data_IF_160916046260
#
_entry.id   IF_160916046260
#
_cell.length_a   1.000
_cell.length_b   1.000
_cell.length_c   1.000
_cell.angle_alpha   90.00
_cell.angle_beta   90.00
_cell.angle_gamma   90.00
#
_symmetry.space_group_name_H-M   'P 1'
#
loop_
_entity.id
_entity.type
_entity.pdbx_description
1 polymer ?
#
# COMPACT_ATOMS: atom_id res chain seq x y z
N UNK A 1 34.26 47.96 -10.94
CA UNK A 1 33.87 49.57 -11.14
C UNK A 1 32.85 50.13 -10.26
N UNK A 2 32.98 51.09 -9.00
CA UNK A 2 32.39 52.20 -9.13
C UNK A 2 31.00 52.50 -9.04
N UNK A 3 30.45 52.77 -7.72
CA UNK A 3 30.91 53.68 -6.81
C UNK A 3 29.55 54.05 -6.68
N UNK A 4 29.03 53.83 -4.98
CA UNK A 4 28.72 55.19 -4.14
C UNK A 4 27.70 56.08 -4.47
N UNK A 5 26.92 56.47 -3.65
CA UNK A 5 26.37 57.69 -2.48
C UNK A 5 25.27 57.78 -1.91
N UNK A 6 25.08 57.56 -0.81
CA UNK A 6 24.96 58.43 0.77
C UNK A 6 24.54 60.35 0.15
N UNK A 7 23.39 60.26 0.71
CA UNK A 7 23.35 61.88 1.37
C UNK A 7 22.37 61.94 2.76
N UNK A 8 22.35 62.31 3.53
CA UNK A 8 21.83 62.21 5.01
C UNK A 8 21.20 63.23 5.03
N UNK A 9 20.56 63.86 6.46
CA UNK A 9 20.14 64.62 7.25
C UNK A 9 18.80 65.32 7.13
N UNK A 10 17.78 65.84 7.80
CA UNK A 10 18.60 66.44 9.48
C UNK A 10 16.88 66.37 9.91
N UNK A 11 16.93 66.53 11.21
CA UNK A 11 15.86 67.34 12.04
C UNK A 11 14.95 68.88 11.46
N UNK A 12 13.85 68.64 12.57
CA UNK A 12 12.69 69.42 12.67
C UNK A 12 12.47 69.60 14.09
N UNK A 13 12.81 69.53 14.99
CA UNK A 13 11.48 70.19 16.47
C UNK A 13 10.64 70.84 16.08
N UNK A 14 9.65 71.30 16.63
CA UNK A 14 8.61 72.59 16.42
C UNK A 14 7.67 71.67 17.77
N UNK A 15 7.97 72.98 18.87
CA UNK A 15 7.37 72.76 19.58
C UNK A 15 5.85 73.45 19.86
N UNK A 16 4.56 72.93 20.45
CA UNK A 16 3.50 73.93 20.87
C UNK A 16 2.41 73.32 21.11
N UNK A 17 1.39 72.83 22.08
CA UNK A 17 0.94 73.43 22.96
C UNK A 17 -0.06 72.97 23.18
N UNK A 18 -0.37 73.00 24.94
CA UNK A 18 -1.19 72.40 25.79
C UNK A 18 -2.16 73.06 25.93
N UNK A 19 -3.47 72.68 24.89
CA UNK A 19 -4.52 73.55 25.13
C UNK A 19 -5.87 72.88 24.47
N UNK A 20 -5.83 71.85 23.77
CA UNK A 20 -6.91 71.91 22.37
C UNK A 20 -7.67 69.84 23.29
N UNK A 21 -7.06 69.51 24.86
CA UNK A 21 -7.09 68.10 24.94
C UNK A 21 -8.31 68.10 25.54
N UNK A 22 -9.00 69.24 26.07
CA UNK A 22 -10.45 68.85 26.91
C UNK A 22 -12.13 68.94 26.19
N UNK A 23 -12.01 69.17 24.83
CA UNK A 23 -12.79 69.14 23.80
C UNK A 23 -13.35 67.80 22.90
N UNK A 24 -11.88 67.53 22.70
CA UNK A 24 -12.39 66.07 21.74
C UNK A 24 -12.56 64.66 22.53
N UNK A 25 -12.26 64.70 23.89
CA UNK A 25 -12.75 63.63 24.91
C UNK A 25 -14.50 63.73 25.08
N UNK A 26 -15.25 64.67 24.95
CA UNK A 26 -16.60 64.47 25.39
C UNK A 26 -17.54 64.39 24.16
N UNK A 27 -16.94 64.48 22.62
CA UNK A 27 -17.54 63.84 21.58
C UNK A 27 -17.47 62.76 21.64
N UNK A 28 -16.56 61.81 21.98
CA UNK A 28 -15.94 60.36 21.45
C UNK A 28 -16.64 59.70 22.31
N UNK A 29 -17.44 60.30 23.57
CA UNK A 29 -18.53 59.17 24.52
C UNK A 29 -19.86 59.07 24.16
N UNK A 30 -20.07 59.81 23.44
CA UNK A 30 -21.56 59.90 22.93
C UNK A 30 -22.14 59.01 21.44
N UNK A 31 -20.88 58.62 20.88
CA UNK A 31 -20.68 58.07 19.36
C UNK A 31 -21.05 56.04 19.70
N UNK A 32 -20.67 55.93 21.14
CA UNK A 32 -20.63 54.21 21.31
C UNK A 32 -21.95 53.24 21.40
N UNK A 33 -22.64 53.78 21.18
CA UNK A 33 -23.83 52.82 21.78
C UNK A 33 -24.88 52.77 19.96
N UNK A 34 -23.88 53.40 19.11
CA UNK A 34 -25.04 52.81 17.76
C UNK A 34 -24.57 51.69 17.23
N UNK A 35 -23.27 51.22 17.45
CA UNK A 35 -22.72 50.02 16.64
C UNK A 35 -22.85 48.76 17.49
N UNK A 36 -24.18 48.46 17.99
CA UNK A 36 -24.29 46.92 18.23
C UNK A 36 -26.20 46.46 17.59
N UNK A 37 -26.30 45.96 16.69
CA UNK A 37 -25.20 44.10 16.49
C UNK A 37 -26.15 44.05 15.26
N UNK A 38 -25.24 44.27 14.81
CA UNK A 38 -25.17 43.25 13.25
C UNK A 38 -24.33 42.12 13.34
N UNK A 39 -24.48 41.51 14.38
CA UNK A 39 -24.02 40.02 15.08
C UNK A 39 -25.30 39.56 14.63
N UNK A 40 -25.47 39.12 13.05
CA UNK A 40 -25.76 38.55 12.69
C UNK A 40 -25.19 37.21 13.29
N UNK A 41 -26.13 36.08 13.28
CA UNK A 41 -25.82 34.62 13.27
C UNK A 41 -24.60 33.99 12.52
N UNK A 42 -23.63 33.71 13.12
CA UNK A 42 -22.59 33.75 12.67
C UNK A 42 -23.02 32.33 12.88
N UNK A 43 -23.25 31.78 11.75
CA UNK A 43 -23.57 30.28 11.53
C UNK A 43 -22.60 29.42 11.45
N UNK A 44 -22.33 29.03 13.09
CA UNK A 44 -21.70 28.04 13.86
C UNK A 44 -21.06 26.88 12.38
N UNK A 45 -20.97 27.12 11.19
CA UNK A 45 -21.10 26.45 10.18
C UNK A 45 -19.64 24.89 11.29
N UNK A 46 -20.35 23.64 11.58
CA UNK A 46 -19.74 22.76 11.79
C UNK A 46 -18.27 22.39 11.05
N UNK A 47 -17.15 22.33 11.70
CA UNK A 47 -16.14 22.05 10.97
C UNK A 47 -16.08 20.79 10.33
N UNK A 48 -15.44 19.93 9.18
CA UNK A 48 -15.22 18.83 8.84
C UNK A 48 -14.28 18.34 9.97
N UNK A 49 -14.69 17.11 10.50
CA UNK A 49 -13.40 16.61 10.91
C UNK A 49 -12.53 15.40 9.69
N UNK A 50 -12.92 15.23 8.66
CA UNK A 50 -12.26 14.62 7.87
C UNK A 50 -12.68 15.02 6.28
N UNK A 51 -12.27 14.51 5.40
CA UNK A 51 -12.85 14.70 3.60
C UNK A 51 -12.94 13.42 3.60
N UNK A 52 -14.06 13.19 2.89
CA UNK A 52 -14.54 11.68 2.28
C UNK A 52 -14.61 11.42 0.86
N UNK A 53 -14.18 10.55 0.39
CA UNK A 53 -14.27 9.75 -1.12
C UNK A 53 -15.56 9.09 -1.42
N UNK A 54 -16.64 9.17 -2.26
CA UNK A 54 -17.22 8.07 -2.26
C UNK A 54 -17.03 7.23 -2.89
N UNK A 55 -16.79 5.77 -2.59
CA UNK A 55 -16.13 4.59 -3.43
C UNK A 55 -17.03 4.07 -3.89
N UNK A 56 -18.86 3.83 -3.91
CA UNK A 56 -19.91 3.11 -4.57
C UNK A 56 -19.79 3.48 -5.86
N UNK A 57 -20.61 3.07 -7.12
CA UNK A 57 -20.92 3.97 -8.14
C UNK A 57 -22.46 5.30 -7.81
N UNK A 58 -23.00 4.68 -6.73
CA UNK A 58 -24.52 5.27 -6.18
C UNK A 58 -24.22 5.10 -4.39
N UNK A 59 -24.66 6.25 -3.77
CA UNK A 59 -25.37 5.92 -2.62
C UNK A 59 -26.35 6.99 -2.09
N UNK A 60 -27.39 7.12 -1.24
CA UNK A 60 -28.42 7.58 -0.66
C UNK A 60 -27.96 7.95 0.48
N UNK A 61 -27.97 9.42 0.94
CA UNK A 61 -27.51 10.58 1.64
C UNK A 61 -29.00 10.58 2.84
N UNK A 62 -29.06 10.10 4.00
CA UNK A 62 -30.74 10.26 4.70
C UNK A 62 -30.18 11.07 5.93
N UNK A 63 -31.59 11.47 6.22
CA UNK A 63 -31.68 12.55 7.11
C UNK A 63 -31.40 12.11 8.75
N UNK A 64 -31.24 11.21 9.19
CA UNK A 64 -31.03 10.66 10.04
C UNK A 64 -30.68 8.84 9.91
N UNK A 65 -30.00 8.20 11.16
CA UNK A 65 -29.63 7.09 10.74
C UNK A 65 -30.49 6.30 11.13
N UNK A 66 -31.50 6.43 11.42
CA UNK A 66 -33.26 5.64 11.58
C UNK A 66 -32.96 4.59 10.59
N UNK A 67 -34.22 3.92 10.71
CA UNK A 67 -34.73 2.48 10.00
C UNK A 67 -35.79 3.59 9.27
N UNK A 68 -36.52 4.37 9.85
CA UNK A 68 -36.94 4.66 8.54
C UNK A 68 -36.64 6.48 9.17
N UNK A 69 -35.71 7.07 7.52
CA UNK A 69 -35.32 8.04 7.57
C UNK A 69 -35.21 8.89 6.05
N UNK A 70 -35.88 9.84 5.82
CA UNK A 70 -35.69 10.47 4.50
C UNK A 70 -35.05 10.31 3.51
N UNK A 71 -34.16 10.20 2.80
CA UNK A 71 -33.13 10.42 1.20
C UNK A 71 -33.57 12.35 0.91
N UNK A 72 -32.22 12.85 1.26
CA UNK A 72 -31.63 14.18 1.24
C UNK A 72 -31.17 14.03 0.56
N UNK A 73 -30.75 13.50 -0.10
CA UNK A 73 -29.54 13.76 -1.66
C UNK A 73 -29.15 12.25 -2.11
N UNK A 74 -28.25 12.11 -3.40
CA UNK A 74 -27.66 11.27 -3.32
C UNK A 74 -26.23 11.74 -3.68
N UNK A 75 -25.39 10.58 -4.06
CA UNK A 75 -23.94 10.71 -4.27
C UNK A 75 -23.57 10.09 -5.27
N UNK A 76 -22.24 9.91 -6.06
CA UNK A 76 -21.53 8.99 -6.88
C UNK A 76 -20.38 9.18 -6.60
N UNK A 77 -19.81 7.80 -7.33
CA UNK A 77 -18.77 7.41 -7.16
C UNK A 77 -17.62 8.62 -7.47
N UNK A 78 -16.66 9.05 -6.39
CA UNK A 78 -15.50 10.05 -6.75
C UNK A 78 -15.70 11.30 -6.08
N UNK A 79 -17.52 11.52 -6.20
CA UNK A 79 -17.49 12.36 -4.86
C UNK A 79 -16.97 12.83 -3.87
N UNK A 80 -16.58 14.16 -3.52
CA UNK A 80 -15.90 14.27 -2.02
C UNK A 80 -16.82 15.24 -1.51
N UNK A 81 -16.98 14.73 -0.02
CA UNK A 81 -17.86 15.02 1.06
C UNK A 81 -17.46 15.17 1.97
N UNK A 82 -17.99 16.52 2.79
CA UNK A 82 -17.02 16.88 3.62
C UNK A 82 -17.65 15.98 5.20
N UNK A 83 -16.81 15.13 5.85
CA UNK A 83 -17.57 14.40 7.21
C UNK A 83 -17.10 14.93 8.45
N UNK A 84 -18.38 14.99 8.97
CA UNK A 84 -18.96 16.18 10.03
C UNK A 84 -18.57 15.41 11.15
N UNK A 85 -19.21 13.87 11.62
CA UNK A 85 -19.01 13.00 12.03
C UNK A 85 -19.06 11.77 12.27
N UNK A 86 -19.13 10.85 12.68
CA UNK A 86 -18.92 9.27 13.02
C UNK A 86 -20.05 8.64 14.16
N UNK A 87 -21.08 8.02 13.50
CA UNK A 87 -21.95 6.80 14.38
C UNK A 87 -21.66 5.84 14.46
N UNK A 88 -21.62 5.08 15.09
CA UNK A 88 -22.22 3.33 15.09
C UNK A 88 -23.89 3.51 16.04
N UNK A 89 -24.38 2.75 15.25
CA UNK A 89 -25.92 2.79 15.91
C UNK A 89 -25.69 0.43 15.90
N UNK A 90 -26.29 0.38 16.56
CA UNK A 90 -26.05 -0.87 17.41
C UNK A 90 -27.38 -1.48 16.79
N UNK A 91 -27.96 -2.25 15.57
CA UNK A 91 -28.56 -3.14 15.23
C UNK A 91 -29.22 -3.71 15.59
N UNK A 92 -30.20 -4.92 15.41
CA UNK A 92 -30.30 -6.40 16.21
C UNK A 92 -29.91 -7.36 15.94
N UNK A 93 -29.01 -7.36 15.27
CA UNK A 93 -27.93 -8.30 14.65
C UNK A 93 -26.25 -8.09 14.29
N UNK A 94 -26.58 -6.76 13.70
CA UNK A 94 -25.17 -6.21 13.79
C UNK A 94 -24.96 -4.66 14.00
N UNK A 95 -23.81 -4.42 14.13
CA UNK A 95 -23.19 -2.66 14.54
C UNK A 95 -23.60 -2.22 12.87
N UNK A 96 -23.95 -1.28 12.83
CA UNK A 96 -24.06 -0.20 11.26
C UNK A 96 -23.22 1.08 12.04
N UNK A 97 -21.68 1.13 10.84
CA UNK A 97 -21.42 2.79 10.99
C UNK A 97 -22.45 3.41 9.82
N UNK A 98 -22.11 4.90 10.24
CA UNK A 98 -22.78 5.73 9.68
C UNK A 98 -21.66 7.08 9.74
N UNK A 99 -21.71 8.03 8.79
CA UNK A 99 -20.80 9.02 8.49
C UNK A 99 -21.83 10.33 8.29
N UNK A 100 -21.58 10.97 9.11
CA UNK A 100 -22.60 12.48 8.74
C UNK A 100 -21.85 13.36 7.69
N UNK A 101 -22.40 13.55 6.54
CA UNK A 101 -21.38 14.14 5.56
C UNK A 101 -22.44 15.24 4.62
N UNK A 102 -21.41 16.76 4.61
CA UNK A 102 -21.87 17.65 3.90
C UNK A 102 -21.41 17.34 2.63
N UNK A 103 -22.62 17.86 1.22
CA UNK A 103 -21.95 17.88 0.08
C UNK A 103 -21.33 19.24 0.06
N UNK A 104 -20.16 18.73 -0.95
CA UNK A 104 -19.38 19.97 -1.53
C UNK A 104 -20.16 20.59 -2.96
N UNK A 105 -20.89 20.42 -3.44
CA UNK A 105 -21.85 20.98 -4.59
C UNK A 105 -22.85 21.72 -3.75
N UNK A 106 -23.53 20.86 -2.89
CA UNK A 106 -24.39 22.27 -1.73
C UNK A 106 -24.10 21.99 -0.53
N UNK A 107 -23.41 22.90 -0.10
CA UNK A 107 -22.97 22.85 1.09
C UNK A 107 -24.25 22.78 2.46
N UNK A 108 -25.26 23.40 1.64
CA UNK A 108 -26.29 23.32 2.57
C UNK A 108 -26.72 21.82 3.40
N UNK A 109 -26.73 20.90 1.64
CA UNK A 109 -27.58 19.64 2.40
C UNK A 109 -26.68 18.65 3.12
N UNK A 110 -26.73 18.73 4.19
CA UNK A 110 -26.01 17.62 5.12
C UNK A 110 -27.12 16.33 5.36
N UNK A 111 -26.39 15.15 5.88
CA UNK A 111 -26.88 13.80 5.94
C UNK A 111 -26.10 12.78 6.39
N UNK A 112 -26.80 11.75 6.25
CA UNK A 112 -26.46 10.59 6.87
C UNK A 112 -26.07 9.45 5.70
N UNK A 113 -24.79 9.19 5.73
CA UNK A 113 -24.22 8.30 4.70
C UNK A 113 -23.61 6.72 5.74
N UNK A 114 -24.04 5.98 5.12
CA UNK A 114 -23.13 4.31 5.91
C UNK A 114 -21.78 4.53 5.65
N UNK A 115 -21.06 4.20 6.57
CA UNK A 115 -19.24 4.51 6.24
C UNK A 115 -18.88 3.12 5.50
N UNK A 116 -19.10 2.15 5.09
CA UNK A 116 -18.97 1.52 3.66
C UNK A 116 -19.10 2.41 2.36
N UNK A 117 -19.64 3.26 1.98
CA UNK A 117 -19.98 3.53 0.87
C UNK A 117 -18.55 5.31 0.90
N UNK A 118 -18.00 4.97 2.31
CA UNK A 118 -16.96 6.42 1.95
C UNK A 118 -16.00 5.91 2.59
N UNK A 119 -14.74 6.25 1.92
CA UNK A 119 -13.51 6.12 2.29
C UNK A 119 -12.69 7.99 2.58
N UNK A 120 -11.93 7.36 4.16
CA UNK A 120 -11.68 9.22 4.27
C UNK A 120 -10.06 9.21 3.48
N UNK A 121 -10.05 10.73 3.16
CA UNK A 121 -9.35 11.10 2.11
C UNK A 121 -7.60 10.89 2.96
N UNK A 122 -7.63 10.96 4.14
CA UNK A 122 -6.27 10.71 4.60
C UNK A 122 -5.89 8.99 4.58
N UNK A 123 -7.03 8.11 4.62
CA UNK A 123 -6.63 6.97 4.16
C UNK A 123 -6.68 6.86 2.53
N UNK A 124 -7.02 7.65 1.77
CA UNK A 124 -6.57 7.28 0.67
C UNK A 124 -5.17 7.96 0.03
N UNK A 125 -4.87 9.00 0.78
CA UNK A 125 -3.54 9.56 0.74
C UNK A 125 -2.37 8.61 1.25
N UNK A 126 -2.62 7.94 2.32
CA UNK A 126 -1.50 6.86 3.13
C UNK A 126 -1.61 5.68 2.15
N UNK A 127 -2.53 4.82 1.74
CA UNK A 127 -3.05 3.62 0.60
C UNK A 127 -1.97 4.11 -0.69
N UNK A 128 -1.96 5.68 -1.01
CA UNK A 128 -1.15 6.20 -2.24
C UNK A 128 0.38 5.98 -2.20
N UNK A 129 1.05 6.58 -0.94
CA UNK A 129 1.82 6.85 -0.24
C UNK A 129 2.83 4.85 -0.30
N UNK A 130 1.76 4.12 -0.05
CA UNK A 130 2.24 3.35 0.51
C UNK A 130 2.55 2.22 -1.11
N UNK A 131 1.30 2.59 -1.84
CA UNK A 131 1.79 2.64 -3.79
C UNK A 131 3.08 2.52 -3.81
N UNK A 132 3.20 4.06 -3.76
CA UNK A 132 3.90 5.22 -4.37
C UNK A 132 5.83 4.39 -4.34
N UNK A 133 5.77 3.89 -3.08
CA UNK A 133 7.13 4.00 -2.33
C UNK A 133 8.02 2.46 -3.12
N UNK A 134 6.97 2.09 -4.51
CA UNK A 134 7.94 1.17 -5.39
C UNK A 134 7.56 1.74 -6.64
N UNK A 135 7.46 3.03 -7.25
CA UNK A 135 7.07 3.36 -8.52
C UNK A 135 8.46 3.60 -9.02
N UNK A 136 8.09 2.84 -10.19
CA UNK A 136 9.70 2.68 -11.10
C UNK A 136 10.28 1.40 -10.85
N UNK A 137 10.12 0.62 -9.61
CA UNK A 137 10.63 -0.80 -10.03
C UNK A 137 9.16 -2.04 -9.89
N UNK A 138 9.62 -3.06 -10.49
CA UNK A 138 8.80 -3.43 -11.28
C UNK A 138 8.39 -4.71 -9.77
N UNK A 139 7.24 -5.35 -9.91
CA UNK A 139 6.29 -5.81 -9.08
C UNK A 139 7.22 -7.11 -8.83
N UNK A 140 7.26 -7.48 -7.22
CA UNK A 140 7.89 -9.11 -7.05
C UNK A 140 7.36 -10.24 -8.15
N UNK A 141 5.87 -10.29 -7.73
CA UNK A 141 5.13 -10.93 -8.49
C UNK A 141 3.27 -10.04 -8.53
N UNK A 142 2.66 -10.78 -9.54
CA UNK A 142 1.62 -10.88 -9.12
C UNK A 142 0.71 -12.03 -8.41
N UNK A 143 -0.35 -11.17 -7.58
CA UNK A 143 -1.17 -11.90 -6.71
C UNK A 143 -2.60 -11.72 -7.43
N UNK A 144 -2.89 -12.71 -6.08
CA UNK A 144 -4.90 -12.72 -6.17
C UNK A 144 -5.28 -13.49 -4.76
N UNK A 145 -6.26 -12.65 -4.10
CA UNK A 145 -7.13 -13.14 -2.69
C UNK A 145 -7.93 -14.54 -2.98
N UNK A 146 -7.30 -15.34 -1.98
CA UNK A 146 -7.93 -17.09 -1.53
C UNK A 146 -9.48 -16.56 -1.19
N UNK A 147 -9.33 -15.48 -0.46
CA UNK A 147 -10.60 -15.21 0.46
C UNK A 147 -10.85 -14.19 0.78
N UNK A 148 -11.75 -13.73 0.96
CA UNK A 148 -11.84 -11.76 1.64
C UNK A 148 -10.72 -11.70 2.94
N UNK A 149 -10.28 -10.37 2.55
CA UNK A 149 -9.19 -9.88 3.35
C UNK A 149 -9.22 -8.28 3.49
N UNK A 150 -8.94 -7.33 4.87
CA UNK A 150 -8.61 -6.48 5.83
C UNK A 150 -7.15 -5.98 4.98
N UNK A 151 -7.37 -5.03 3.73
CA UNK A 151 -6.27 -4.18 3.49
C UNK A 151 -5.63 -3.17 4.58
N UNK A 152 -4.05 -3.64 4.93
CA UNK A 152 -3.99 -2.68 5.77
C UNK A 152 -2.84 -1.39 6.05
N UNK A 153 -2.96 -0.55 6.64
CA UNK A 153 -2.13 0.75 6.41
C UNK A 153 -0.61 0.55 7.39
N UNK A 154 -0.43 -0.63 7.74
CA UNK A 154 0.69 -1.66 8.39
C UNK A 154 0.96 -2.60 8.57
N UNK A 155 2.09 -3.42 8.72
CA UNK A 155 2.44 -4.71 9.28
C UNK A 155 1.53 -4.47 10.34
N UNK A 156 1.48 -5.85 10.58
CA UNK A 156 0.28 -6.30 12.19
C UNK A 156 -1.07 -6.63 12.35
N UNK A 157 -1.52 -7.01 12.99
CA UNK A 157 -2.87 -7.60 12.89
C UNK A 157 -3.66 -6.53 13.48
N UNK A 158 -2.94 -5.82 14.00
CA UNK A 158 -3.64 -4.48 14.80
C UNK A 158 -3.50 -3.16 13.97
N UNK A 159 -3.16 -3.48 13.03
CA UNK A 159 -2.51 -2.03 11.95
C UNK A 159 -4.31 -1.55 11.44
N UNK A 160 -3.89 -0.70 11.11
CA UNK A 160 -5.56 0.30 10.98
C UNK A 160 -5.72 -0.48 9.38
N UNK A 161 -7.24 -0.59 9.37
CA UNK A 161 -7.66 -1.28 7.62
C UNK A 161 -8.03 -0.06 6.81
N UNK A 162 -7.67 0.03 5.63
CA UNK A 162 -7.58 0.47 4.74
C UNK A 162 -9.35 0.57 3.98
N UNK A 163 -9.47 -0.95 4.09
CA UNK A 163 -10.40 -1.69 3.35
C UNK A 163 -10.43 -2.70 3.27
N UNK A 164 -11.90 -3.58 3.11
CA UNK A 164 -11.80 -5.05 3.30
C UNK A 164 -12.06 -5.66 1.84
N UNK A 165 -11.47 -6.27 0.97
CA UNK A 165 -10.89 -6.33 -0.85
C UNK A 165 -11.98 -8.02 -0.35
N UNK A 166 -12.27 -8.05 -2.02
CA UNK A 166 -12.97 -9.50 -1.88
C UNK A 166 -12.18 -10.70 -2.11
N UNK A 167 -12.52 -11.91 -2.20
CA UNK A 167 -12.04 -13.28 -2.73
C UNK A 167 -11.62 -12.69 -3.82
N UNK A 168 -10.44 -13.27 -4.75
CA UNK A 168 -10.17 -13.00 -5.95
C UNK A 168 -9.55 -11.58 -7.16
N UNK A 169 -9.83 -10.91 -5.85
CA UNK A 169 -9.03 -9.44 -6.14
C UNK A 169 -8.00 -9.57 -6.20
N UNK A 170 -6.97 -9.07 -7.56
CA UNK A 170 -6.00 -9.06 -8.16
C UNK A 170 -4.79 -7.57 -7.84
N UNK A 171 -3.71 -7.29 -7.52
CA UNK A 171 -2.92 -6.93 -7.60
C UNK A 171 -1.39 -7.40 -7.42
N UNK A 172 -0.60 -6.23 -7.78
CA UNK A 172 0.54 -6.59 -7.71
C UNK A 172 1.32 -6.52 -6.36
N UNK A 173 2.11 -7.40 -6.11
CA UNK A 173 2.93 -7.59 -4.95
C UNK A 173 3.86 -6.44 -4.76
N UNK A 174 4.16 -5.69 -3.81
CA UNK A 174 5.77 -4.97 -4.50
C UNK A 174 6.91 -4.78 -3.24
N UNK A 175 5.89 -5.49 -2.18
CA UNK A 175 6.95 -5.63 -0.98
C UNK A 175 6.49 -6.58 -0.23
N UNK A 176 7.53 -7.34 0.80
CA UNK A 176 7.81 -8.58 1.66
C UNK A 176 7.87 -8.01 2.91
N UNK A 177 7.24 -8.19 4.63
CA UNK A 177 7.40 -7.96 5.37
C UNK A 177 6.97 -8.95 6.75
N UNK A 178 8.26 -8.99 7.76
CA UNK A 178 7.74 -9.67 8.66
C UNK A 178 6.89 -8.99 10.09
N UNK A 179 5.89 -9.62 10.91
CA UNK A 179 5.72 -9.25 12.47
C UNK A 179 5.77 -10.62 13.07
N UNK A 180 6.04 -10.23 14.19
CA UNK A 180 5.50 -11.70 15.45
C UNK A 180 4.23 -10.54 16.11
N UNK A 181 3.45 -11.76 16.36
CA UNK A 181 2.37 -11.97 17.33
C UNK A 181 2.81 -13.03 17.91
N UNK A 182 1.66 -12.65 19.59
CA UNK A 182 1.09 -14.07 20.44
C UNK A 182 -0.57 -14.05 20.64
N UNK A 183 -0.20 -15.49 19.91
CA UNK A 183 -1.99 -15.87 19.79
C UNK A 183 -2.44 -15.79 21.05
N UNK A 184 -3.68 -14.53 21.22
CA UNK A 184 -4.53 -14.87 22.62
C UNK A 184 -5.10 -16.18 22.78
N UNK A 185 -4.95 -16.88 23.81
CA UNK A 185 -5.44 -18.20 25.03
C UNK A 185 -6.89 -18.13 24.55
N UNK A 186 -7.60 -18.85 23.75
CA UNK A 186 -8.94 -19.03 23.28
C UNK A 186 -9.61 -19.19 24.49
N UNK A 187 -10.02 -18.05 25.44
CA UNK A 187 -11.10 -18.48 26.53
C UNK A 187 -11.86 -19.20 26.08
N UNK A 188 -11.80 -20.42 26.72
CA UNK A 188 -12.75 -22.00 26.88
C UNK A 188 -14.46 -20.88 26.71
N UNK A 189 -15.25 -20.87 26.00
CA UNK A 189 -16.44 -20.41 25.88
C UNK A 189 -17.10 -20.93 27.11
N UNK A 190 -17.75 -20.08 28.19
CA UNK A 190 -18.53 -21.22 29.34
C UNK A 190 -20.19 -21.97 28.78
N UNK A 191 -19.69 -23.16 28.40
CA UNK A 191 -21.22 -23.55 27.92
C UNK A 191 -20.68 -25.24 28.00
N UNK A 192 -21.12 -26.36 28.98
CA UNK A 192 -21.10 -27.14 28.52
C UNK A 192 -20.47 -27.87 30.44
N UNK A 193 -21.58 -27.89 30.62
CA UNK A 193 -22.07 -29.33 31.91
C UNK A 193 -20.61 -29.63 33.05
N UNK A 194 -21.36 -29.55 34.12
CA UNK A 194 -20.61 -29.76 35.35
C UNK A 194 -19.87 -31.14 35.25
N UNK A 195 -18.66 -31.43 34.87
CA UNK A 195 -18.27 -32.53 35.23
C UNK A 195 -17.08 -32.41 36.49
N UNK A 196 -16.58 -33.14 37.96
CA UNK A 196 -16.18 -32.78 38.98
C UNK A 196 -14.70 -32.81 38.64
N UNK A 197 -14.36 -31.54 39.03
CA UNK A 197 -12.71 -31.22 39.36
C UNK A 197 -12.29 -31.79 40.14
N UNK A 198 -11.53 -32.70 39.95
CA UNK A 198 -10.41 -32.77 40.70
C UNK A 198 -8.95 -31.80 40.47
N UNK A 199 -8.23 -31.83 41.21
CA UNK A 199 -7.32 -30.53 41.23
C UNK A 199 -6.14 -30.79 40.69
N UNK A 200 -5.97 -30.34 39.12
CA UNK A 200 -4.48 -30.35 38.48
C UNK A 200 -3.64 -29.10 39.32
N UNK A 201 -2.96 -30.04 39.83
CA UNK A 201 -1.59 -29.51 39.67
C UNK A 201 -1.30 -28.22 38.77
N UNK A 202 -0.77 -26.77 39.64
CA UNK A 202 -0.25 -25.92 38.64
C UNK A 202 1.60 -26.01 38.13
N UNK A 203 1.32 -27.27 37.24
CA UNK A 203 2.55 -27.48 36.58
C UNK A 203 2.58 -26.60 34.66
N UNK A 204 3.14 -25.69 34.52
CA UNK A 204 3.77 -24.80 33.31
C UNK A 204 2.46 -24.63 32.55
N UNK A 205 1.78 -23.54 32.63
CA UNK A 205 1.44 -23.35 31.63
C UNK A 205 2.13 -22.64 30.61
N UNK A 206 2.97 -22.92 29.41
CA UNK A 206 3.52 -22.53 28.25
C UNK A 206 2.67 -21.14 27.66
N UNK A 207 3.72 -20.50 28.22
CA UNK A 207 3.74 -19.30 27.09
C UNK A 207 3.42 -19.46 25.90
N UNK A 208 2.65 -19.00 25.43
CA UNK A 208 2.00 -19.17 23.80
C UNK A 208 3.53 -18.51 22.71
N UNK A 209 4.26 -19.94 22.22
CA UNK A 209 5.02 -19.72 21.44
C UNK A 209 4.77 -18.02 20.09
N UNK A 210 5.67 -16.91 20.12
CA UNK A 210 5.39 -16.23 18.82
C UNK A 210 5.43 -16.33 17.98
N UNK A 211 4.65 -16.28 17.00
CA UNK A 211 4.74 -16.63 15.65
C UNK A 211 4.77 -15.61 15.19
N UNK A 212 5.59 -15.97 13.77
CA UNK A 212 5.60 -14.91 12.63
C UNK A 212 4.54 -15.14 11.53
N UNK A 213 4.13 -13.92 11.57
CA UNK A 213 3.18 -13.95 10.50
C UNK A 213 3.89 -13.02 9.20
N UNK A 214 3.72 -13.45 7.94
CA UNK A 214 4.57 -12.94 6.52
C UNK A 214 3.43 -11.93 6.46
N UNK A 215 3.67 -10.65 5.44
CA UNK A 215 3.13 -9.34 4.79
C UNK A 215 3.71 -9.17 3.73
N UNK A 216 2.29 -9.15 2.54
CA UNK A 216 2.81 -8.32 1.43
C UNK A 216 2.20 -7.20 1.24
N UNK A 217 3.05 -6.30 0.70
CA UNK A 217 2.72 -5.29 0.59
C UNK A 217 2.53 -5.01 -0.72
N UNK A 218 1.21 -4.64 -1.54
CA UNK A 218 0.42 -4.79 -2.47
C UNK A 218 -0.11 -3.51 -3.03
N UNK A 219 0.24 -3.24 -4.35
CA UNK A 219 -0.43 -2.32 -4.81
C UNK A 219 -1.77 -2.43 -5.94
N UNK A 220 -2.60 -1.66 -5.64
CA UNK A 220 -4.08 -2.23 -6.63
C UNK A 220 -4.13 -1.34 -7.72
N UNK A 221 -5.03 -2.20 -8.88
CA UNK A 221 -4.87 -1.64 -10.21
C UNK A 221 -5.51 0.07 -10.07
N UNK A 222 -5.01 1.15 -11.06
CA UNK A 222 -5.03 2.20 -11.43
C UNK A 222 -6.59 2.81 -10.90
N UNK A 223 -7.96 2.14 -11.06
CA UNK A 223 -8.82 2.53 -10.59
C UNK A 223 -9.26 2.29 -9.66
N UNK A 224 -8.53 1.90 -8.58
CA UNK A 224 -9.23 1.32 -7.28
C UNK A 224 -8.85 2.86 -6.79
N UNK A 225 -10.17 3.38 -5.67
CA UNK A 225 -9.50 4.46 -4.91
C UNK A 225 -8.63 4.56 -4.04
N UNK A 226 -8.71 3.12 -3.58
CA UNK A 226 -7.39 2.22 -2.27
C UNK A 226 -6.30 1.88 -3.55
N UNK A 227 -5.10 2.80 -3.24
CA UNK A 227 -3.78 2.27 -4.01
C UNK A 227 -3.20 1.18 -3.64
N UNK A 228 -2.94 1.06 -2.35
CA UNK A 228 -2.17 0.17 -2.06
C UNK A 228 -2.57 -0.43 -0.19
N UNK A 229 -1.62 -1.09 0.01
CA UNK A 229 -1.20 -1.53 1.84
C UNK A 229 -0.71 -2.86 1.86
N UNK A 230 -1.33 -3.15 3.58
CA UNK A 230 -0.94 -4.84 3.65
C UNK A 230 -1.25 -5.82 3.27
N UNK A 231 -1.03 -6.83 3.12
CA UNK A 231 -2.02 -8.27 3.25
C UNK A 231 -1.39 -9.22 3.57
N UNK A 232 -1.96 -10.13 4.52
CA UNK A 232 -1.39 -11.43 5.36
C UNK A 232 -1.29 -12.54 4.18
N UNK A 233 -0.01 -12.72 3.67
CA UNK A 233 0.96 -13.33 2.48
C UNK A 233 0.16 -14.90 2.31
N UNK A 234 -0.02 -15.62 3.64
CA UNK A 234 -1.40 -16.57 3.45
C UNK A 234 -2.50 -16.68 3.29
N UNK A 235 -3.27 -15.53 3.06
CA UNK A 235 -4.46 -15.19 2.14
C UNK A 235 -4.24 -15.55 0.41
N UNK A 236 -3.28 -15.11 0.04
CA UNK A 236 -2.57 -14.33 -0.97
C UNK A 236 -1.78 -15.69 -1.81
N UNK A 237 -2.53 -16.20 -3.38
CA UNK A 237 -1.95 -16.51 -4.36
C UNK A 237 -0.98 -15.99 -4.78
N UNK A 238 -0.17 -16.46 -5.27
CA UNK A 238 1.03 -15.69 -6.27
C UNK A 238 0.26 -16.34 -7.49
N UNK A 239 0.08 -15.51 -8.77
CA UNK A 239 0.09 -15.48 -10.06
C UNK A 239 0.86 -16.02 -10.70
N UNK A 240 1.14 -17.12 -11.21
CA UNK A 240 2.73 -17.71 -12.24
C UNK A 240 2.09 -17.61 -13.31
N UNK A 241 2.46 -17.33 -14.53
CA UNK A 241 2.56 -17.36 -16.35
C UNK A 241 2.56 -19.14 -15.91
N UNK A 242 1.54 -18.97 -16.94
CA UNK A 242 2.29 -20.62 -17.38
C UNK A 242 3.12 -21.03 -17.94
N UNK A 243 3.66 -20.00 -19.02
CA UNK A 243 4.96 -20.29 -19.98
C UNK A 243 5.98 -20.79 -18.58
N UNK A 244 6.11 -20.22 -17.54
CA UNK A 244 7.25 -20.99 -16.49
C UNK A 244 6.57 -21.48 -15.24
N UNK A 245 5.13 -21.94 -15.04
CA UNK A 245 4.40 -22.71 -14.02
C UNK A 245 5.28 -24.31 -14.22
N UNK A 246 5.66 -24.84 -15.20
CA UNK A 246 6.57 -25.72 -14.98
C UNK A 246 7.91 -25.86 -14.59
N UNK A 247 8.06 -24.66 -13.88
CA UNK A 247 9.51 -24.65 -12.77
C UNK A 247 9.13 -25.20 -11.17
N UNK A 248 7.88 -25.14 -11.08
CA UNK A 248 7.38 -25.88 -9.86
C UNK A 248 6.95 -27.05 -9.98
N UNK A 249 7.39 -27.55 -8.79
CA UNK A 249 7.84 -29.09 -8.80
C UNK A 249 8.97 -29.56 -7.48
N UNK A 250 8.84 -30.50 -7.18
CA UNK A 250 10.53 -31.24 -6.31
C UNK A 250 9.93 -30.37 -4.97
N UNK A 251 9.18 -29.86 -4.61
CA UNK A 251 8.60 -29.45 -3.21
C UNK A 251 9.27 -27.22 -3.63
N UNK A 252 9.12 -27.23 -4.90
CA UNK A 252 9.99 -25.96 -5.30
C UNK A 252 8.44 -25.14 -6.02
N UNK A 253 8.59 -23.83 -5.06
CA UNK A 253 7.62 -22.79 -5.56
C UNK A 253 8.08 -21.72 -5.65
N UNK A 254 7.10 -20.81 -6.40
CA UNK A 254 7.89 -19.31 -6.74
C UNK A 254 7.57 -18.02 -5.43
N UNK A 255 8.20 -17.44 -5.05
CA UNK A 255 8.40 -16.28 -4.44
C UNK A 255 8.12 -15.59 -5.11
N UNK A 256 9.29 -15.03 -5.99
CA UNK A 256 8.83 -13.42 -7.09
C UNK A 256 8.99 -14.13 -8.62
N UNK A 257 8.82 -13.50 -9.70
CA UNK A 257 9.02 -13.52 -10.90
C UNK A 257 8.96 -12.22 -11.68
N UNK A 258 9.80 -12.00 -12.44
CA UNK A 258 9.81 -10.69 -13.19
C UNK A 258 9.99 -11.40 -14.65
N UNK A 259 9.03 -10.25 -15.82
CA UNK A 259 9.31 -10.33 -16.83
C UNK A 259 10.53 -8.97 -17.08
N UNK A 260 11.36 -9.27 -17.92
CA UNK A 260 12.53 -8.47 -18.15
C UNK A 260 13.21 -8.00 -19.56
N UNK A 261 11.92 -8.47 -20.40
CA UNK A 261 11.97 -8.28 -22.10
C UNK A 261 10.79 -9.17 -22.52
N UNK A 262 10.72 -8.92 -23.62
CA UNK A 262 9.86 -9.77 -24.22
C UNK A 262 10.47 -9.86 -26.15
N UNK A 263 10.18 -11.08 -26.77
CA UNK A 263 10.67 -10.70 -28.23
C UNK A 263 9.12 -11.26 -29.15
N UNK A 264 8.72 -10.35 -30.20
CA UNK A 264 8.10 -11.09 -31.07
C UNK A 264 8.80 -12.41 -31.53
N UNK A 265 8.19 -13.34 -31.67
CA UNK A 265 8.43 -14.49 -32.59
C UNK A 265 7.46 -14.63 -34.22
N UNK A 266 8.18 -14.33 -34.92
CA UNK A 266 7.87 -14.60 -36.44
C UNK A 266 6.63 -15.54 -36.86
N UNK A 267 7.05 -16.57 -36.57
CA UNK A 267 6.15 -17.73 -37.17
C UNK A 267 4.62 -17.81 -36.06
N UNK A 268 4.77 -17.63 -35.01
CA UNK A 268 3.72 -17.03 -34.82
C UNK A 268 2.85 -15.66 -34.83
N UNK A 269 3.45 -15.18 -35.26
CA UNK A 269 2.90 -13.77 -35.42
C UNK A 269 2.54 -13.99 -37.41
N UNK A 270 2.94 -14.64 -37.40
CA UNK A 270 1.99 -14.71 -38.91
C UNK A 270 0.74 -15.70 -38.87
N UNK A 271 0.35 -16.42 -37.83
CA UNK A 271 -0.31 -17.24 -37.25
C UNK A 271 -1.42 -16.29 -36.62
N UNK A 272 -1.08 -15.33 -35.90
CA UNK A 272 -1.91 -14.68 -35.01
C UNK A 272 -1.40 -13.60 -34.37
N UNK A 273 -1.30 -12.12 -34.43
CA UNK A 273 0.16 -11.21 -34.27
C UNK A 273 -0.44 -11.32 -32.71
N UNK A 274 -1.62 -11.22 -32.11
CA UNK A 274 -2.06 -11.16 -30.79
C UNK A 274 -1.05 -11.57 -30.15
N UNK A 275 -1.01 -12.70 -30.01
CA UNK A 275 -0.36 -14.03 -29.04
C UNK A 275 1.35 -13.89 -29.55
N UNK A 276 1.77 -13.31 -30.55
CA UNK A 276 3.11 -13.76 -30.98
C UNK A 276 4.08 -12.52 -30.25
N UNK A 277 3.82 -11.87 -29.14
CA UNK A 277 4.84 -11.85 -28.18
C UNK A 277 5.05 -12.49 -27.23
N UNK A 278 6.40 -13.38 -26.61
CA UNK A 278 7.04 -13.78 -25.55
C UNK A 278 7.81 -13.39 -24.46
N UNK A 279 7.87 -13.33 -23.39
CA UNK A 279 8.29 -12.73 -22.42
C UNK A 279 9.12 -13.31 -21.91
N UNK A 280 10.53 -12.88 -21.88
CA UNK A 280 11.90 -13.02 -20.96
C UNK A 280 11.58 -12.92 -19.72
N UNK A 281 11.49 -14.40 -18.56
CA UNK A 281 11.30 -14.14 -17.32
C UNK A 281 12.82 -14.15 -16.44
N UNK A 282 13.00 -13.43 -15.64
CA UNK A 282 13.69 -14.26 -14.22
C UNK A 282 13.01 -14.53 -12.92
N UNK A 283 13.23 -15.57 -12.42
CA UNK A 283 12.41 -16.17 -11.61
C UNK A 283 12.85 -16.47 -10.17
N UNK A 284 12.36 -16.25 -9.03
CA UNK A 284 12.58 -16.33 -7.49
C UNK A 284 12.04 -17.62 -7.02
N UNK A 285 12.56 -18.29 -6.38
CA UNK A 285 11.76 -19.66 -5.85
C UNK A 285 12.53 -20.20 -4.47
N UNK A 286 11.70 -20.93 -3.70
CA UNK A 286 12.33 -21.64 -2.74
C UNK A 286 11.55 -23.32 -2.26
N UNK A 287 11.88 -24.13 -1.60
CA UNK A 287 11.38 -25.06 -1.33
C UNK A 287 11.17 -24.71 0.24
N UNK A 288 10.59 -26.02 0.84
CA UNK A 288 9.85 -26.02 1.93
C UNK A 288 11.55 -25.90 3.40
N UNK A 289 12.09 -26.63 2.57
CA UNK A 289 14.07 -26.83 3.56
C UNK A 289 14.71 -25.34 3.22
N UNK A 290 14.56 -24.61 2.58
CA UNK A 290 15.27 -22.91 2.58
C UNK A 290 14.90 -22.37 3.80
N UNK A 291 16.28 -21.97 4.12
CA UNK A 291 16.18 -21.44 5.61
C UNK A 291 15.46 -20.56 6.44
N UNK A 292 14.93 -20.10 7.12
CA UNK A 292 14.08 -18.83 7.56
C UNK A 292 14.15 -18.04 7.20
N UNK A 293 15.48 -17.40 7.47
CA UNK A 293 16.24 -16.03 7.06
C UNK A 293 16.11 -15.70 5.77
N UNK A 294 16.23 -16.39 4.48
CA UNK A 294 15.72 -16.50 3.30
C UNK A 294 14.94 -16.72 2.62
N UNK A 295 14.40 -15.94 1.62
CA UNK A 295 12.87 -15.96 0.96
C UNK A 295 13.36 -16.67 -0.38
N UNK A 296 13.97 -17.08 -0.57
CA UNK A 296 14.66 -17.68 -1.91
C UNK A 296 15.85 -18.27 -2.01
N UNK A 297 16.35 -19.53 -3.01
CA UNK A 297 17.23 -20.09 -2.72
C UNK A 297 17.60 -20.16 -4.59
N UNK A 298 17.03 -19.90 -5.59
CA UNK A 298 16.93 -20.03 -6.74
C UNK A 298 16.91 -18.74 -7.58
N UNK A 299 17.94 -18.47 -8.56
CA UNK A 299 17.56 -17.76 -9.81
C UNK A 299 17.39 -18.38 -10.87
N UNK A 300 16.52 -18.29 -11.48
CA UNK A 300 16.64 -18.91 -12.69
C UNK A 300 15.65 -17.50 -14.29
N UNK A 301 17.17 -17.79 -15.04
CA UNK A 301 16.22 -17.16 -16.15
C UNK A 301 15.65 -18.20 -17.10
N UNK A 302 14.74 -17.33 -17.45
CA UNK A 302 13.87 -18.31 -18.94
C UNK A 302 13.46 -17.42 -19.72
N UNK A 303 13.98 -17.90 -21.20
CA UNK A 303 13.88 -17.13 -22.35
C UNK A 303 13.23 -18.40 -23.59
N UNK A 304 12.40 -17.32 -24.08
CA UNK A 304 12.18 -17.89 -25.68
C UNK A 304 13.11 -17.86 -26.21
N UNK A 305 13.49 -19.09 -27.47
CA UNK A 305 14.02 -19.30 -28.33
C UNK A 305 13.62 -19.43 -29.39
N UNK A 306 13.38 -17.91 -30.21
CA UNK A 306 12.69 -18.05 -32.02
C UNK A 306 13.01 -18.65 -32.57
N UNK A 307 14.27 -19.79 -32.88
CA UNK A 307 14.81 -20.53 -34.05
C UNK A 307 13.74 -21.72 -33.28
N UNK A 308 13.76 -22.20 -32.05
CA UNK A 308 13.21 -23.86 -31.34
C UNK A 308 11.84 -23.32 -31.32
N UNK A 309 11.17 -22.14 -31.46
CA UNK A 309 9.57 -21.89 -30.90
C UNK A 309 9.52 -22.71 -29.70
N UNK A 310 10.51 -22.59 -28.53
CA UNK A 310 10.27 -23.02 -26.86
C UNK A 310 10.98 -22.27 -26.17
N UNK A 311 10.52 -22.37 -24.78
CA UNK A 311 10.91 -21.59 -23.30
C UNK A 311 12.46 -22.97 -22.93
N UNK A 312 13.57 -21.94 -22.97
CA UNK A 312 14.42 -22.43 -22.25
C UNK A 312 15.39 -21.96 -21.31
N UNK A 313 15.91 -22.46 -20.59
CA UNK A 313 16.93 -21.69 -19.36
C UNK A 313 18.19 -22.19 -18.94
N UNK A 314 18.99 -21.13 -20.25
CA UNK A 314 20.04 -20.68 -20.03
C UNK A 314 21.35 -20.51 -19.03
N UNK A 315 20.01 -20.08 -17.75
CA UNK A 315 20.96 -19.76 -16.57
C UNK A 315 20.37 -20.13 -15.24
N UNK A 316 21.47 -20.32 -14.19
CA UNK A 316 20.64 -20.97 -12.98
C UNK A 316 21.62 -20.67 -11.80
N UNK A 317 21.08 -19.69 -11.13
CA UNK A 317 22.06 -19.38 -9.86
C UNK A 317 21.41 -20.54 -8.71
N UNK A 318 21.75 -21.33 -7.79
CA UNK A 318 21.35 -21.98 -6.88
C UNK A 318 22.26 -22.28 -5.55
N UNK A 319 21.36 -22.61 -4.70
CA UNK A 319 22.28 -22.69 -3.15
C UNK A 319 21.70 -21.35 -3.00
N UNK A 320 21.61 -20.34 -3.22
CA UNK A 320 21.57 -19.05 -2.66
C UNK A 320 21.09 -18.98 -1.39
N UNK A 321 21.06 -17.71 -0.47
CA UNK A 321 20.30 -17.29 0.62
C UNK A 321 19.88 -15.94 0.72
N UNK A 322 19.09 -15.76 -0.75
CA UNK A 322 18.60 -14.57 -0.94
C UNK A 322 17.41 -13.99 -0.53
N UNK A 323 17.23 -12.93 -0.15
CA UNK A 323 16.42 -11.62 0.38
C UNK A 323 16.07 -10.96 -0.04
N UNK A 324 15.11 -10.05 0.12
CA UNK A 324 14.18 -9.20 -0.64
C UNK A 324 14.82 -7.84 -0.03
N UNK A 325 14.73 -6.66 -0.90
CA UNK A 325 14.20 -6.46 -1.67
C UNK A 325 14.82 -6.98 -3.33
N UNK A 326 14.25 -6.76 -4.27
CA UNK A 326 14.89 -6.86 -6.04
C UNK A 326 14.33 -6.06 -6.55
N UNK A 327 15.58 -5.14 -7.06
CA UNK A 327 15.53 -4.01 -8.86
C UNK A 327 15.95 -4.90 -9.72
N UNK A 328 15.48 -3.77 -10.24
CA UNK A 328 15.58 -4.05 -11.94
C UNK A 328 16.01 -2.64 -12.63
N UNK A 329 17.05 -2.16 -13.03
CA UNK A 329 17.23 -0.99 -14.26
C UNK A 329 17.47 -1.42 -15.31
N UNK A 330 17.23 -0.91 -16.71
CA UNK A 330 17.61 -0.54 -17.81
C UNK A 330 18.80 0.07 -17.98
N UNK A 331 19.97 -0.44 -18.81
CA UNK A 331 21.10 0.44 -18.91
C UNK A 331 21.57 0.16 -20.33
N UNK A 332 20.90 1.13 -21.42
CA UNK A 332 20.80 0.60 -22.71
C UNK A 332 20.10 -0.49 -22.70
N UNK A 333 20.83 -1.55 -23.76
CA UNK A 333 20.19 -1.86 -24.05
C UNK A 333 19.57 -3.74 -23.08
N UNK A 334 20.78 -3.39 -22.33
CA UNK A 334 20.89 -4.31 -20.88
C UNK A 334 19.67 -4.08 -20.28
N UNK A 335 19.22 -5.13 -18.61
CA UNK A 335 18.54 -5.33 -18.10
C UNK A 335 19.44 -5.68 -17.10
N UNK A 336 19.37 -4.99 -15.81
CA UNK A 336 20.59 -5.23 -14.47
C UNK A 336 19.87 -5.04 -13.58
N UNK A 337 20.03 -6.58 -12.97
CA UNK A 337 19.05 -7.45 -11.36
C UNK A 337 19.74 -6.62 -10.50
N UNK A 338 19.50 -6.84 -9.65
CA UNK A 338 19.91 -6.41 -8.07
C UNK A 338 19.08 -7.13 -6.82
N UNK A 339 19.66 -8.28 -6.62
CA UNK A 339 19.00 -8.84 -5.48
C UNK A 339 20.19 -8.98 -4.24
N UNK A 340 19.59 -9.21 -3.28
CA UNK A 340 20.47 -9.18 -1.82
C UNK A 340 20.54 -10.88 -1.72
N UNK A 341 21.95 -10.96 -1.28
CA UNK A 341 21.75 -12.68 -0.86
C UNK A 341 22.66 -12.23 0.48
N UNK A 342 22.68 -12.88 1.38
CA UNK A 342 23.12 -13.19 3.06
C UNK A 342 24.64 -13.97 3.11
N UNK A 343 25.41 -13.14 3.29
CA UNK A 343 26.52 -13.89 3.29
C UNK A 343 26.74 -14.66 4.94
N UNK A 344 28.13 -14.86 4.99
CA UNK A 344 28.43 -15.78 6.38
C UNK A 344 28.18 -14.91 7.53
N UNK A 345 27.88 -13.79 7.90
CA UNK A 345 27.47 -13.26 8.72
C UNK A 345 26.06 -12.70 8.80
N UNK A 346 25.24 -13.39 7.95
CA UNK A 346 23.37 -12.94 7.86
C UNK A 346 23.45 -11.74 7.22
N UNK A 347 24.43 -10.78 6.87
CA UNK A 347 24.33 -9.43 6.30
C UNK A 347 23.70 -9.78 4.77
N UNK A 348 23.35 -8.71 4.00
CA UNK A 348 22.50 -8.80 2.60
C UNK A 348 23.53 -7.84 2.10
N UNK A 349 24.23 -8.51 0.72
CA UNK A 349 25.00 -8.24 -0.06
C UNK A 349 24.30 -8.42 -1.08
N UNK A 350 24.77 -6.74 -2.02
CA UNK A 350 23.63 -7.32 -3.41
C UNK A 350 24.97 -7.48 -4.33
N UNK A 351 24.07 -8.64 -5.00
CA UNK A 351 24.42 -9.40 -6.27
C UNK A 351 23.73 -9.15 -7.30
N UNK A 352 24.49 -8.72 -8.62
CA UNK A 352 23.83 -8.00 -9.39
C UNK A 352 24.36 -9.12 -10.87
N UNK A 353 23.19 -9.22 -11.43
CA UNK A 353 22.99 -9.69 -12.79
C UNK A 353 22.55 -9.13 -13.76
N UNK A 354 23.10 -9.54 -15.14
CA UNK A 354 23.01 -8.47 -16.11
C UNK A 354 22.72 -9.62 -17.68
N UNK A 355 21.56 -8.82 -18.22
CA UNK A 355 21.05 -9.47 -19.42
C UNK A 355 22.22 -9.41 -20.80
N UNK A 356 22.16 -10.23 -21.68
CA UNK A 356 23.43 -10.24 -22.57
C UNK A 356 22.99 -10.60 -23.98
N UNK A 357 23.09 -10.73 -25.08
CA UNK A 357 22.67 -11.21 -26.48
C UNK A 357 24.17 -12.08 -27.30
N UNK A 358 24.06 -13.12 -27.12
CA UNK A 358 25.25 -13.96 -27.69
C UNK A 358 25.13 -13.39 -29.19
N UNK A 359 26.41 -14.25 -29.63
CA UNK A 359 26.87 -14.01 -31.26
C UNK A 359 25.66 -14.60 -32.17
N UNK A 360 24.66 -15.20 -31.79
CA UNK A 360 23.65 -15.96 -32.31
C UNK A 360 22.35 -15.35 -31.87
N UNK A 361 22.25 -13.99 -31.19
CA UNK A 361 20.99 -13.29 -30.91
C UNK A 361 20.65 -13.88 -29.63
N UNK A 362 21.19 -14.74 -29.35
CA UNK A 362 19.91 -15.28 -28.54
C UNK A 362 20.22 -14.68 -26.82
N UNK A 363 19.80 -14.41 -25.91
CA UNK A 363 19.30 -13.26 -24.73
C UNK A 363 20.06 -14.61 -23.75
N UNK A 364 21.08 -14.03 -22.80
CA UNK A 364 21.32 -15.00 -21.77
C UNK A 364 21.31 -13.96 -20.53
N UNK A 365 21.30 -14.54 -19.27
CA UNK A 365 21.91 -14.52 -18.00
C UNK A 365 23.27 -14.25 -17.87
N UNK A 366 23.51 -13.50 -17.09
CA UNK A 366 24.91 -13.69 -16.22
C UNK A 366 24.99 -13.26 -14.89
N UNK A 367 25.94 -13.52 -13.79
CA UNK A 367 26.00 -12.88 -12.42
C UNK A 367 27.16 -12.27 -12.77
N UNK A 368 27.33 -10.49 -12.26
CA UNK A 368 28.23 -9.91 -12.83
C UNK A 368 29.23 -9.60 -11.43
N UNK A 369 28.49 -9.90 -10.17
CA UNK A 369 29.43 -9.73 -9.01
C UNK A 369 29.40 -10.98 -8.47
N UNK A 370 31.02 -11.09 -8.15
CA UNK A 370 31.63 -12.33 -7.66
C UNK A 370 30.95 -13.22 -6.70
N UNK A 371 31.22 -14.58 -6.59
CA UNK A 371 30.98 -15.05 -4.96
C UNK A 371 30.81 -14.67 -4.00
N UNK A 372 30.02 -14.94 -3.32
CA UNK A 372 29.95 -13.55 -1.72
C UNK A 372 30.91 -14.71 -0.64
N UNK A 373 31.31 -13.95 -0.06
CA UNK A 373 31.98 -14.97 0.74
C UNK A 373 30.51 -16.04 1.91
N UNK A 374 30.96 -17.49 1.82
CA UNK A 374 30.07 -18.33 2.66
C UNK A 374 29.01 -18.84 1.51
N UNK A 375 29.12 -18.72 0.41
CA UNK A 375 28.23 -19.16 -0.40
C UNK A 375 28.75 -20.69 -1.10
N UNK A 376 28.08 -21.39 -1.29
CA UNK A 376 27.99 -22.34 -1.67
C UNK A 376 28.28 -22.22 -3.52
N UNK A 377 29.38 -22.59 -4.00
CA UNK A 377 29.03 -22.38 -5.02
C UNK A 377 28.69 -23.57 -6.03
N UNK A 378 27.64 -24.06 -6.16
CA UNK A 378 26.64 -24.88 -7.28
C UNK A 378 27.59 -25.31 -8.25
N UNK A 379 27.64 -26.17 -8.63
CA UNK A 379 28.77 -26.53 -9.88
C UNK A 379 27.44 -26.20 -11.01
N UNK A 380 28.02 -25.64 -11.99
CA UNK A 380 27.55 -25.25 -12.66
C UNK A 380 27.05 -26.00 -13.71
#
# INVERSE_FOLDING_TARGET
>A
MRRTDRIRAALGLVTASRSTRLIRVVLALTLIPLVLPASGCLFFREEPIDEGIVRTEQADVYSSTALVSLKVASVKRGDIVDILSRESVQGPTYTESWVQVRLRDDAETSGWLESRHVVSQSIVSKTAEIAGTADGMPPLARGRLKVSQRLRLGVGRDAEVAAVLSRGTEFDIIGKEESTYKPEKKSKSPGGSAEVEEPATEEDADEPEEQKDVWYRVRLDDGSIVRGGWLLSRSVNIEVPDEILHLEGDGRRFVAWQAIGSVVDPKLAAQNPETATRNHYVTYMRRGSTPEEADFEWVYAVFWDVESHVYYSPFRDVDLRGVFPLAMRKDGTRTILTVHVLDDQNQPVPVEYETWTDEKGRFSLRRVTPPIKGEKVGRR
#
